data_IF_523859423686
#
_entry.id   IF_523859423686
#
_cell.length_a   1.000
_cell.length_b   1.000
_cell.length_c   1.000
_cell.angle_alpha   90.00
_cell.angle_beta   90.00
_cell.angle_gamma   90.00
#
_symmetry.space_group_name_H-M   'P 1'
#
loop_
_entity.id
_entity.type
_entity.pdbx_description
1 polymer ?
#
# COMPACT_ATOMS: atom_id res chain seq x y z
N UNK A 1 17.60 7.54 -0.16
CA UNK A 1 17.26 6.43 0.74
C UNK A 1 16.56 5.33 -0.48
N UNK A 2 16.38 4.33 -0.08
CA UNK A 2 16.33 3.24 -1.10
C UNK A 2 14.86 3.21 -1.10
N UNK A 3 13.80 3.19 -2.81
CA UNK A 3 12.83 3.23 -2.83
C UNK A 3 12.42 2.01 -2.56
N UNK A 4 11.31 1.38 -1.62
CA UNK A 4 10.61 -0.15 -1.66
C UNK A 4 10.12 -0.43 -3.08
N UNK A 5 10.97 -1.79 -3.41
CA UNK A 5 10.46 -2.09 -4.60
C UNK A 5 9.29 -3.09 -4.51
N UNK A 6 8.41 -3.31 -5.53
CA UNK A 6 7.26 -4.41 -5.47
C UNK A 6 8.07 -5.60 -5.82
N UNK A 7 7.47 -6.81 -5.02
CA UNK A 7 8.06 -8.01 -4.82
C UNK A 7 6.89 -8.91 -5.43
N UNK A 8 7.27 -10.24 -5.81
CA UNK A 8 6.42 -11.21 -5.75
C UNK A 8 6.94 -11.98 -4.85
N UNK A 9 5.46 -12.43 -3.50
CA UNK A 9 6.21 -12.91 -2.12
C UNK A 9 5.60 -14.70 -2.87
N UNK A 10 6.28 -15.00 -1.69
CA UNK A 10 6.35 -16.73 -1.69
C UNK A 10 4.88 -16.82 -1.37
N UNK A 11 4.12 -18.04 -1.60
CA UNK A 11 3.37 -18.56 -1.19
C UNK A 11 3.17 -18.63 0.37
N UNK A 12 4.08 -18.88 0.66
CA UNK A 12 4.43 -19.70 2.47
C UNK A 12 5.10 -18.40 3.29
N UNK A 13 5.30 -16.86 2.49
CA UNK A 13 5.89 -15.77 3.35
C UNK A 13 4.86 -15.10 3.75
N UNK A 14 4.99 -15.02 5.66
CA UNK A 14 4.82 -14.50 6.22
C UNK A 14 4.83 -12.55 5.92
N UNK A 15 5.37 -12.43 5.02
CA UNK A 15 6.00 -11.00 4.59
C UNK A 15 5.67 -10.58 3.05
N UNK A 16 6.14 -9.47 2.82
CA UNK A 16 6.43 -9.26 1.32
C UNK A 16 5.36 -8.51 0.57
N UNK A 17 4.30 -8.91 1.18
CA UNK A 17 2.49 -8.22 0.80
C UNK A 17 2.29 -7.00 0.80
N UNK A 18 2.80 -6.21 1.52
CA UNK A 18 1.95 -4.91 1.89
C UNK A 18 2.17 -3.97 0.93
N UNK A 19 3.38 -4.05 0.00
CA UNK A 19 3.57 -3.31 -0.94
C UNK A 19 2.36 -3.43 -2.41
N UNK A 20 2.31 -4.60 -2.59
CA UNK A 20 0.75 -5.36 -3.80
C UNK A 20 -0.39 -4.35 -2.77
N UNK A 21 -0.63 -4.48 -1.98
CA UNK A 21 -1.83 -4.11 -1.34
C UNK A 21 -2.07 -2.16 -1.48
N UNK A 22 -0.47 -1.61 -1.20
CA UNK A 22 -0.73 -0.25 -1.19
C UNK A 22 -0.83 -0.58 -3.02
N UNK A 23 -0.09 -0.67 -3.88
CA UNK A 23 -0.29 -0.75 -4.95
C UNK A 23 -1.68 -0.83 -5.63
N UNK A 24 -2.42 -1.86 -5.13
CA UNK A 24 -3.80 -2.58 -5.63
C UNK A 24 -4.74 -0.70 -5.13
N UNK A 25 -4.14 -0.56 -3.79
CA UNK A 25 -5.47 0.26 -3.86
C UNK A 25 -5.57 1.95 -3.52
N UNK A 26 -4.48 2.20 -3.82
CA UNK A 26 -3.56 3.27 -3.93
C UNK A 26 -4.02 4.21 -4.97
N UNK A 27 -4.84 5.97 -4.67
CA UNK A 27 -4.73 6.23 -6.02
C UNK A 27 -3.36 6.98 -6.48
N UNK A 28 -2.84 7.04 -5.61
CA UNK A 28 -1.72 8.02 -5.23
C UNK A 28 -0.92 7.15 -3.84
N UNK A 29 0.73 7.26 -4.05
CA UNK A 29 1.35 6.32 -2.62
C UNK A 29 3.05 6.95 -3.16
N UNK A 30 3.45 7.29 -2.15
CA UNK A 30 5.08 7.78 -2.08
C UNK A 30 5.40 7.40 -0.82
N UNK A 31 7.25 7.52 -0.67
CA UNK A 31 7.68 7.46 0.44
C UNK A 31 8.65 8.00 0.99
N UNK A 32 8.56 8.64 2.11
CA UNK A 32 9.60 9.80 3.19
C UNK A 32 9.76 9.15 4.20
N UNK A 33 11.05 10.14 4.54
CA UNK A 33 12.08 10.02 5.65
C UNK A 33 11.00 9.89 7.00
N UNK A 34 11.05 9.13 7.84
CA UNK A 34 10.88 9.29 9.46
C UNK A 34 11.46 9.69 9.87
N UNK A 35 10.83 11.19 11.04
CA UNK A 35 12.18 11.47 11.82
C UNK A 35 12.26 10.34 13.08
N UNK A 36 14.09 10.70 12.98
CA UNK A 36 14.58 9.08 13.21
C UNK A 36 14.72 8.32 12.70
N UNK A 37 14.76 7.05 13.07
CA UNK A 37 14.80 6.11 12.01
C UNK A 37 13.93 5.25 11.39
N UNK A 38 13.76 4.81 10.13
CA UNK A 38 12.84 4.46 9.95
C UNK A 38 12.36 5.13 7.98
N UNK A 39 11.28 4.49 7.76
CA UNK A 39 10.50 5.32 7.09
C UNK A 39 8.93 4.98 7.27
N UNK A 40 8.41 6.65 6.04
CA UNK A 40 6.99 6.39 6.19
C UNK A 40 6.38 6.05 4.88
N UNK A 41 5.50 5.19 4.45
CA UNK A 41 4.86 5.20 3.33
C UNK A 41 3.55 5.59 3.87
N UNK A 42 3.29 6.51 2.71
CA UNK A 42 1.95 7.40 2.79
C UNK A 42 1.04 7.29 1.26
N UNK A 43 -0.06 6.68 1.43
CA UNK A 43 -0.78 6.71 0.31
C UNK A 43 -2.42 7.28 0.68
N UNK A 44 -2.80 7.61 -0.54
CA UNK A 44 -4.34 8.51 -0.83
C UNK A 44 -5.31 7.49 -1.74
N UNK A 45 -6.59 7.12 -1.08
CA UNK A 45 -7.49 6.16 -1.18
C UNK A 45 -8.86 6.76 -1.44
N UNK A 46 -9.54 6.94 -2.73
CA UNK A 46 -10.60 7.12 -2.53
C UNK A 46 -11.98 6.17 -2.42
N UNK A 47 -12.56 6.80 -1.61
CA UNK A 47 -13.76 5.89 -1.12
C UNK A 47 -14.60 5.06 -2.06
N UNK A 48 -14.89 3.31 -1.66
CA UNK A 48 -15.56 3.25 -2.46
C UNK A 48 -16.99 3.36 -2.27
N UNK A 49 -17.88 3.62 -3.66
CA UNK A 49 -19.57 3.82 -3.60
C UNK A 49 -19.81 2.36 -3.67
N UNK A 50 -20.58 2.19 -2.18
CA UNK A 50 -21.50 0.97 -2.32
C UNK A 50 -22.56 1.74 -2.81
N UNK A 51 -23.27 1.11 -4.09
CA UNK A 51 -24.27 1.14 -4.47
C UNK A 51 -25.58 0.31 -3.85
N UNK A 52 -26.87 0.99 -3.00
CA UNK A 52 -27.42 0.72 -2.25
C UNK A 52 -28.25 -0.62 -3.05
N UNK A 53 -28.32 -1.64 -2.84
CA UNK A 53 -29.04 -2.28 -3.67
C UNK A 53 -30.16 -2.95 -2.35
N UNK A 54 -31.14 -1.85 -2.90
CA UNK A 54 -31.98 -2.02 -2.26
C UNK A 54 -33.45 -1.37 -3.28
N UNK A 55 -34.22 -2.44 -3.74
CA UNK A 55 -35.64 -2.37 -4.20
C UNK A 55 -36.48 -4.06 -4.04
#
# INVERSE_FOLDING_TARGET
MKRPELRTPDAASSDGRGLLLVAALADEWDVMARDGVGKVVWTEISPVRVRSRWR
#
